data_IF_296887380820
#
_entry.id   IF_296887380820
#
_cell.length_a   1.000
_cell.length_b   1.000
_cell.length_c   1.000
_cell.angle_alpha   90.00
_cell.angle_beta   90.00
_cell.angle_gamma   90.00
#
_symmetry.space_group_name_H-M   'P 1'
#
loop_
_entity.id
_entity.type
_entity.pdbx_description
1 polymer ?
#
# COMPACT_ATOMS: atom_id res chain seq x y z
N UNK A 1 14.42 27.92 5.72
CA UNK A 1 13.52 27.32 6.30
C UNK A 1 12.25 27.87 5.35
N UNK A 2 12.24 29.44 5.43
CA UNK A 2 10.91 30.00 4.68
C UNK A 2 10.93 29.51 2.90
N UNK A 3 12.84 29.45 2.76
CA UNK A 3 12.79 29.46 0.84
C UNK A 3 12.21 28.80 0.74
N UNK A 4 12.34 27.24 1.44
CA UNK A 4 11.73 25.88 0.97
C UNK A 4 10.18 26.02 0.61
N UNK A 5 9.38 27.09 1.36
CA UNK A 5 7.94 27.27 1.34
C UNK A 5 7.35 27.52 0.13
N UNK A 6 8.77 28.32 -0.72
CA UNK A 6 8.21 28.82 -1.49
C UNK A 6 8.31 28.54 -2.99
N UNK A 7 8.91 27.10 -2.72
CA UNK A 7 8.64 26.12 -4.12
C UNK A 7 7.17 25.49 -4.62
N UNK A 8 6.62 25.81 -5.52
CA UNK A 8 5.52 25.55 -6.42
C UNK A 8 5.12 24.28 -5.84
N UNK A 9 6.20 23.35 -5.77
CA UNK A 9 5.96 21.78 -5.30
C UNK A 9 5.84 21.47 -4.21
N UNK A 10 6.24 22.26 -3.23
CA UNK A 10 6.15 21.89 -1.84
C UNK A 10 4.95 22.54 -1.02
N UNK A 11 4.33 23.68 -1.90
CA UNK A 11 2.92 23.99 -1.75
C UNK A 11 1.99 23.11 -2.22
N UNK A 12 1.89 22.55 -3.47
CA UNK A 12 0.97 21.87 -3.77
C UNK A 12 1.03 19.93 -2.92
N UNK A 13 2.38 20.07 -2.33
CA UNK A 13 2.39 19.20 -1.39
C UNK A 13 1.85 19.02 -0.36
N UNK A 14 1.80 20.61 0.54
CA UNK A 14 1.30 20.75 2.04
C UNK A 14 -0.30 20.57 1.55
N UNK A 15 -0.42 21.29 0.64
CA UNK A 15 -2.30 20.86 0.41
C UNK A 15 -2.96 19.70 0.04
N UNK A 16 -2.12 19.05 -0.72
CA UNK A 16 -2.37 17.36 -0.82
C UNK A 16 -2.22 16.74 0.38
N UNK A 17 -1.12 16.81 1.04
CA UNK A 17 -1.35 16.29 2.66
C UNK A 17 -2.45 16.92 3.69
N UNK A 18 -2.57 18.47 3.65
CA UNK A 18 -3.86 18.80 4.41
C UNK A 18 -5.11 18.15 3.86
N UNK A 19 -5.16 18.02 2.54
CA UNK A 19 -6.65 17.68 2.32
C UNK A 19 -6.73 16.13 2.84
N UNK A 20 -5.54 15.31 2.22
CA UNK A 20 -5.57 13.53 1.94
C UNK A 20 -5.82 13.29 4.19
N UNK A 21 -4.94 14.47 5.00
CA UNK A 21 -4.88 14.14 6.14
C UNK A 21 -6.46 14.62 7.32
N UNK A 22 -6.73 15.36 6.56
CA UNK A 22 -8.55 15.88 7.13
C UNK A 22 -9.93 14.64 6.36
N UNK A 23 -9.26 14.11 5.36
CA UNK A 23 -10.14 13.05 4.79
C UNK A 23 -9.88 11.85 5.58
N UNK A 24 -8.93 11.60 6.12
CA UNK A 24 -8.23 10.51 6.74
C UNK A 24 -8.47 10.50 8.38
N UNK A 25 -8.46 11.81 8.40
CA UNK A 25 -8.91 11.75 10.20
C UNK A 25 -10.51 11.66 10.57
N UNK A 26 -11.31 11.91 9.36
CA UNK A 26 -12.98 11.71 9.13
C UNK A 26 -12.89 10.19 9.28
N UNK A 27 -12.10 9.55 8.33
CA UNK A 27 -12.94 8.15 8.01
C UNK A 27 -11.73 7.67 9.58
N UNK A 28 -10.77 7.66 9.62
CA UNK A 28 -10.64 6.91 10.94
C UNK A 28 -11.18 6.98 12.29
N UNK A 29 -11.36 8.25 12.47
CA UNK A 29 -12.53 8.12 13.59
C UNK A 29 -13.86 7.32 13.79
N UNK A 30 -14.37 6.85 12.40
CA UNK A 30 -15.40 5.89 12.13
C UNK A 30 -14.86 4.70 12.02
N UNK A 31 -13.84 4.56 11.72
CA UNK A 31 -13.10 3.09 11.64
C UNK A 31 -12.29 2.86 13.42
N UNK A 32 -12.05 3.80 13.99
CA UNK A 32 -11.85 3.45 15.28
C UNK A 32 -12.78 3.01 16.48
N UNK A 33 -14.18 3.96 16.19
CA UNK A 33 -15.39 3.56 16.61
C UNK A 33 -16.10 2.35 16.14
N UNK A 34 -15.77 1.52 15.39
CA UNK A 34 -16.31 0.36 15.02
C UNK A 34 -15.35 -0.71 15.33
N UNK A 35 -14.14 -0.17 15.55
CA UNK A 35 -13.48 -1.23 16.20
C UNK A 35 -12.53 -1.90 15.22
N UNK A 36 -12.06 -1.32 14.37
CA UNK A 36 -11.53 -1.55 13.25
C UNK A 36 -10.03 -1.44 13.37
N UNK A 37 -9.14 -1.67 14.06
CA UNK A 37 -7.94 -0.58 13.80
C UNK A 37 -7.17 -1.42 12.87
N UNK A 38 -7.48 -2.59 12.31
CA UNK A 38 -5.94 -2.88 11.95
C UNK A 38 -6.55 -2.44 10.47
N UNK A 39 -7.82 -2.36 10.03
CA UNK A 39 -8.45 -2.08 8.64
C UNK A 39 -7.96 -1.31 7.46
N UNK A 40 -7.39 0.08 8.36
CA UNK A 40 -6.36 1.00 7.33
C UNK A 40 -4.92 0.30 6.89
N UNK A 41 -4.63 -0.43 7.89
CA UNK A 41 -3.18 -0.83 7.66
C UNK A 41 -2.98 -1.85 6.87
N UNK A 42 -4.12 -3.20 7.00
CA UNK A 42 -4.32 -4.08 6.53
C UNK A 42 -4.62 -3.77 4.77
N UNK A 43 -5.40 -2.80 4.67
CA UNK A 43 -5.55 -2.48 2.91
C UNK A 43 -4.44 -1.55 1.90
N UNK A 44 -3.92 -0.80 3.01
CA UNK A 44 -2.46 -0.02 2.67
C UNK A 44 -1.76 -1.19 2.38
N UNK A 45 -1.27 -2.57 3.24
CA UNK A 45 -0.55 -3.11 2.94
C UNK A 45 -1.06 -4.00 1.55
N UNK A 46 -2.03 -4.54 1.39
CA UNK A 46 -2.56 -4.98 0.28
C UNK A 46 -2.21 -4.08 -1.38
N UNK A 47 -2.94 -2.82 -0.89
CA UNK A 47 -2.51 -1.65 -1.99
C UNK A 47 -0.95 -2.05 -2.73
N UNK A 48 -0.41 -2.31 -1.65
CA UNK A 48 1.52 -2.43 -1.92
C UNK A 48 2.00 -3.68 -2.99
N UNK A 49 0.89 -4.88 -2.21
CA UNK A 49 1.47 -6.01 -2.75
C UNK A 49 0.74 -5.78 -4.11
N UNK A 50 -0.41 -4.98 -4.58
CA UNK A 50 -0.98 -4.79 -5.56
C UNK A 50 -0.10 -3.90 -6.79
N UNK A 51 0.83 -3.09 -5.94
CA UNK A 51 1.63 -2.68 -6.50
C UNK A 51 3.15 -2.63 -7.46
N UNK A 52 3.25 -3.93 -5.96
CA UNK A 52 4.41 -4.37 -6.24
C UNK A 52 4.54 -5.61 -7.74
N UNK A 53 3.55 -6.27 -7.88
CA UNK A 53 2.72 -6.93 -8.82
C UNK A 53 2.37 -6.17 -10.18
N UNK A 54 2.11 -4.86 -10.14
CA UNK A 54 1.63 -4.55 -11.33
C UNK A 54 3.24 -4.15 -11.69
N UNK A 55 4.34 -3.88 -11.17
CA UNK A 55 5.37 -3.63 -11.55
C UNK A 55 6.33 -4.72 -12.06
N UNK A 56 5.86 -5.86 -11.57
CA UNK A 56 6.09 -7.24 -12.77
C UNK A 56 5.50 -7.99 -13.46
N UNK A 57 4.31 -7.53 -14.08
CA UNK A 57 3.55 -7.39 -15.04
C UNK A 57 3.97 -5.90 -15.75
N UNK A 58 4.19 -5.14 -15.82
CA UNK A 58 4.45 -4.24 -16.66
C UNK A 58 3.33 -3.04 -16.65
N UNK A 59 2.38 -3.36 -15.54
CA UNK A 59 1.15 -2.60 -15.92
C UNK A 59 0.72 -1.74 -15.04
N UNK A 60 -0.12 -0.68 -15.07
CA UNK A 60 -0.28 0.63 -14.15
C UNK A 60 -0.23 0.42 -12.62
N UNK A 61 0.64 0.66 -11.98
CA UNK A 61 0.62 0.15 -10.74
C UNK A 61 -0.74 0.99 -10.00
N UNK A 62 -1.30 2.26 -9.84
CA UNK A 62 -2.81 2.16 -9.64
C UNK A 62 -3.82 1.66 -9.49
N UNK A 63 -4.00 0.75 -10.78
CA UNK A 63 -4.96 0.03 -11.28
C UNK A 63 -5.74 -1.14 -10.23
N UNK A 64 -3.74 -1.92 -10.48
CA UNK A 64 -3.88 -3.22 -9.54
C UNK A 64 -3.80 -2.71 -8.07
N UNK A 65 -3.52 -1.74 -7.33
CA UNK A 65 -3.11 -0.98 -5.86
C UNK A 65 -4.79 -1.43 -5.89
N UNK A 66 -5.56 -0.70 -6.45
CA UNK A 66 -7.55 -0.18 -6.17
C UNK A 66 -7.60 -1.72 -6.07
N UNK A 67 -7.95 -2.42 -7.51
CA UNK A 67 -8.38 -4.04 -7.02
C UNK A 67 -7.86 -4.93 -6.08
N UNK A 68 -6.40 -4.34 -5.78
CA UNK A 68 -5.99 -5.19 -4.23
C UNK A 68 -6.84 -4.81 -2.82
N UNK A 69 -6.77 -3.75 -2.85
CA UNK A 69 -7.48 -2.83 -1.82
C UNK A 69 -8.92 -3.03 -1.75
N UNK A 70 -9.57 -3.43 -2.75
CA UNK A 70 -11.24 -3.81 -2.97
C UNK A 70 -11.05 -5.02 -2.58
N UNK A 71 -10.63 -5.72 -3.29
CA UNK A 71 -10.25 -7.23 -3.28
C UNK A 71 -10.23 -7.83 -1.38
N UNK A 72 -9.38 -7.30 -0.68
CA UNK A 72 -8.76 -6.95 0.76
C UNK A 72 -10.38 -6.96 1.76
N UNK A 73 -11.02 -5.78 1.37
CA UNK A 73 -12.40 -5.22 1.68
C UNK A 73 -13.13 -6.04 1.91
N UNK A 74 -13.65 -6.69 0.66
CA UNK A 74 -14.42 -7.72 -0.16
C UNK A 74 -14.31 -8.86 0.86
N UNK A 75 -13.31 -9.35 0.74
CA UNK A 75 -12.97 -10.95 1.13
C UNK A 75 -13.13 -10.71 2.82
N UNK A 76 -12.53 -10.04 3.24
CA UNK A 76 -12.82 -9.54 5.16
C UNK A 76 -13.93 -9.45 5.30
N UNK A 77 -15.05 -8.63 4.65
CA UNK A 77 -16.47 -8.69 5.02
C UNK A 77 -17.14 -9.82 4.76
N UNK A 78 -16.58 -11.14 3.89
CA UNK A 78 -17.17 -11.93 3.65
C UNK A 78 -17.06 -13.14 4.22
N UNK A 79 -15.22 -12.90 5.02
CA UNK A 79 -14.61 -14.18 6.04
C UNK A 79 -15.45 -13.42 7.01
N UNK A 80 -15.92 -12.36 7.68
CA UNK A 80 -16.74 -11.92 8.79
C UNK A 80 -18.73 -12.71 8.54
N UNK A 81 -18.79 -12.10 7.69
CA UNK A 81 -20.63 -13.21 7.33
C UNK A 81 -20.30 -14.38 7.29
N UNK A 82 -19.28 -14.98 7.28
CA UNK A 82 -19.47 -16.82 7.31
C UNK A 82 -18.60 -17.63 8.31
N UNK A 83 -17.57 -16.87 8.85
CA UNK A 83 -16.62 -17.05 9.86
C UNK A 83 -16.76 -17.53 11.05
N UNK A 84 -17.96 -16.47 11.81
CA UNK A 84 -17.33 -15.78 13.07
C UNK A 84 -16.11 -15.34 13.94
N UNK A 85 -15.83 -14.92 12.87
CA UNK A 85 -14.18 -14.34 13.18
C UNK A 85 -14.41 -12.95 13.41
N UNK A 86 -13.70 -12.39 14.49
CA UNK A 86 -13.65 -10.76 14.36
C UNK A 86 -12.98 -10.30 13.29
N UNK A 87 -14.09 -9.53 13.31
CA UNK A 87 -13.21 -8.86 11.99
C UNK A 87 -12.05 -8.28 11.92
N UNK A 88 -11.53 -7.24 12.93
CA UNK A 88 -9.53 -7.30 13.26
C UNK A 88 -8.81 -8.62 13.34
N UNK A 89 -9.39 -9.88 13.52
CA UNK A 89 -8.34 -11.21 13.40
C UNK A 89 -8.28 -11.29 11.86
N UNK A 90 -9.47 -11.58 10.72
CA UNK A 90 -9.40 -11.71 9.86
C UNK A 90 -8.65 -10.69 9.20
N UNK A 91 -8.82 -9.78 9.33
CA UNK A 91 -7.90 -8.69 8.92
C UNK A 91 -6.47 -8.42 8.63
N UNK A 92 -5.48 -8.77 10.66
CA UNK A 92 -4.49 -9.36 10.97
C UNK A 92 -4.18 -10.35 10.43
N UNK A 93 -5.02 -11.54 9.56
CA UNK A 93 -4.31 -12.54 9.11
C UNK A 93 -4.25 -12.34 7.48
N UNK A 94 -5.17 -11.26 6.95
CA UNK A 94 -4.54 -10.99 5.19
C UNK A 94 -3.89 -9.95 5.47
N UNK A 95 -3.94 -9.25 6.42
CA UNK A 95 -2.29 -7.98 6.79
C UNK A 95 -0.86 -8.88 6.44
N UNK A 96 -0.68 -10.13 7.22
CA UNK A 96 0.23 -10.87 7.25
C UNK A 96 0.71 -11.86 6.46
N UNK A 97 -0.21 -11.84 5.29
CA UNK A 97 -0.55 -12.90 4.07
C UNK A 97 -0.15 -11.72 2.66
N UNK A 98 -0.54 -10.63 2.94
CA UNK A 98 -0.36 -9.58 1.73
C UNK A 98 1.18 -9.20 2.12
N UNK A 99 1.72 -8.42 3.33
CA UNK A 99 2.76 -8.60 3.36
C UNK A 99 4.17 -9.81 2.78
N UNK A 100 3.56 -10.40 3.13
CA UNK A 100 4.39 -12.07 2.66
C UNK A 100 4.80 -12.20 1.30
N UNK A 101 3.11 -11.92 0.17
CA UNK A 101 2.83 -11.62 -0.88
C UNK A 101 3.66 -10.72 -1.26
N UNK A 102 3.62 -9.20 -1.17
CA UNK A 102 4.66 -8.58 -1.10
C UNK A 102 5.97 -8.53 -1.29
N UNK A 103 6.54 -9.00 0.04
CA UNK A 103 8.15 -9.35 -0.10
C UNK A 103 8.26 -10.38 -1.49
N UNK A 104 7.75 -11.45 -1.58
CA UNK A 104 7.76 -12.39 -2.57
C UNK A 104 7.82 -11.76 -4.05
N UNK A 105 7.12 -10.42 -4.46
CA UNK A 105 6.97 -10.05 -5.78
C UNK A 105 8.13 -9.19 -6.07
N UNK A 106 8.39 -8.71 -4.64
CA UNK A 106 10.19 -8.02 -4.79
C UNK A 106 11.10 -9.06 -5.21
N UNK A 107 11.04 -9.86 -4.29
CA UNK A 107 11.83 -10.98 -4.20
C UNK A 107 12.30 -11.26 -5.51
N UNK A 108 11.17 -11.61 -6.47
CA UNK A 108 11.25 -12.34 -7.99
C UNK A 108 11.88 -11.36 -8.62
N UNK A 109 11.13 -10.32 -8.62
CA UNK A 109 11.60 -8.77 -9.27
C UNK A 109 13.20 -8.51 -9.17
N UNK A 110 13.79 -9.00 -8.32
CA UNK A 110 15.35 -8.74 -8.03
C UNK A 110 15.94 -10.72 -8.87
N UNK A 111 15.45 -11.10 -9.20
CA UNK A 111 15.76 -12.19 -9.87
C UNK A 111 15.36 -11.92 -11.15
N UNK A 112 14.26 -11.57 -11.67
CA UNK A 112 14.37 -11.37 -13.28
C UNK A 112 15.36 -9.85 -13.73
N UNK A 113 15.41 -8.90 -13.01
CA UNK A 113 16.57 -7.61 -13.40
C UNK A 113 17.95 -7.80 -12.29
N UNK A 114 18.55 -9.06 -13.28
CA UNK A 114 20.42 -9.17 -12.59
C UNK A 114 20.96 -8.39 -13.31
N UNK A 115 20.59 -8.05 -14.59
CA UNK A 115 21.14 -6.63 -15.52
C UNK A 115 21.20 -5.24 -15.08
N UNK A 116 20.09 -5.17 -14.72
CA UNK A 116 20.29 -3.28 -14.13
C UNK A 116 20.60 -3.14 -13.21
N UNK A 117 21.27 -4.17 -12.12
CA UNK A 117 21.80 -3.92 -10.55
C UNK A 117 23.23 -3.65 -11.10
N UNK A 118 23.98 -4.59 -12.08
CA UNK A 118 24.64 -4.27 -12.13
C UNK A 118 25.67 -3.11 -13.08
N UNK A 119 24.48 -2.73 -13.82
CA UNK A 119 25.09 -1.25 -14.84
C UNK A 119 24.83 -0.45 -14.23
N UNK A 120 24.49 -0.24 -12.78
CA UNK A 120 24.39 0.27 -11.93
C UNK A 120 25.63 0.65 -10.77
N UNK A 121 26.04 -0.34 -10.72
CA UNK A 121 27.71 -0.79 -10.16
C UNK A 121 28.79 -0.23 -10.96
N UNK A 122 28.93 -0.69 -12.55
CA UNK A 122 29.78 -0.12 -13.26
C UNK A 122 29.79 1.69 -13.57
N UNK A 123 28.61 2.10 -13.24
CA UNK A 123 28.76 3.46 -13.55
C UNK A 123 28.93 4.47 -12.53
N UNK A 124 29.16 3.87 -11.57
CA UNK A 124 30.17 4.22 -10.13
C UNK A 124 31.53 4.36 -9.90
N UNK A 125 32.31 3.32 -10.65
CA UNK A 125 33.32 3.43 -11.07
C UNK A 125 34.30 3.77 -12.02
N UNK A 126 33.59 4.70 -12.52
CA UNK A 126 34.21 5.61 -13.69
C UNK A 126 34.14 6.85 -12.71
#
# INVERSE_FOLDING_TARGET
>A
MLELLAYDFMQRSLLAAALVGSVCSVIGVFVVLRGLAFAGAGTAHAAFAGVTLAYLLGLPPLSLAIVFGLATVWITGWVEEKGRMKLDVSIGILYTATMALAILFLGLMKTYNPERSEERRVGKEC
#
